data_IF_383657326121
#
_entry.id   IF_383657326121
#
_cell.length_a   1.000
_cell.length_b   1.000
_cell.length_c   1.000
_cell.angle_alpha   90.00
_cell.angle_beta   90.00
_cell.angle_gamma   90.00
#
_symmetry.space_group_name_H-M   'P 1'
#
loop_
_entity.id
_entity.type
_entity.pdbx_description
1 polymer ?
#
# COMPACT_ATOMS: atom_id res chain seq x y z
N UNK A 1 13.57 5.82 27.81
CA UNK A 1 12.00 6.38 27.21
C UNK A 1 12.18 5.01 26.24
N UNK A 2 11.79 3.75 27.04
CA UNK A 2 11.14 2.82 26.24
C UNK A 2 9.71 3.02 25.86
N UNK A 3 9.40 3.72 24.44
CA UNK A 3 7.99 4.03 23.89
C UNK A 3 7.53 2.55 23.47
N UNK A 4 6.60 2.56 23.77
CA UNK A 4 5.38 1.25 23.34
C UNK A 4 5.67 0.87 22.09
N UNK A 5 6.02 0.04 21.53
CA UNK A 5 6.06 -0.35 20.31
C UNK A 5 4.97 -0.27 19.61
N UNK A 6 4.76 0.85 18.53
CA UNK A 6 3.55 1.13 17.96
C UNK A 6 2.88 -0.04 17.44
N UNK A 7 1.94 -0.88 17.32
CA UNK A 7 1.63 -1.88 16.58
C UNK A 7 1.73 -1.31 15.05
N UNK A 8 2.47 -2.29 14.23
CA UNK A 8 2.48 -1.69 12.49
C UNK A 8 1.54 -1.96 12.01
N UNK A 9 0.66 -1.49 11.07
CA UNK A 9 -0.78 -1.69 10.67
C UNK A 9 -0.26 -1.05 9.41
N UNK A 10 -1.67 -1.53 8.21
CA UNK A 10 -1.28 -0.62 6.88
C UNK A 10 -2.12 -0.49 6.49
N UNK A 11 -2.57 0.64 6.11
CA UNK A 11 -2.96 1.52 5.41
C UNK A 11 -3.76 0.89 3.68
N UNK A 12 -4.99 0.61 3.25
CA UNK A 12 -4.94 0.02 2.03
C UNK A 12 -5.10 1.15 1.04
N UNK A 13 -5.11 1.37 -0.15
CA UNK A 13 -5.52 2.08 -0.96
C UNK A 13 -5.48 1.77 -2.36
N UNK A 14 -6.50 2.00 -3.40
CA UNK A 14 -7.02 1.78 -4.08
C UNK A 14 -7.35 2.15 -5.32
N UNK A 15 -7.45 1.81 -6.97
CA UNK A 15 -8.20 2.91 -7.73
C UNK A 15 -8.30 1.45 -9.18
N UNK A 16 -9.47 1.24 -9.41
CA UNK A 16 -10.24 0.57 -10.62
C UNK A 16 -11.03 1.74 -11.43
N UNK A 17 -10.22 1.59 -12.59
CA UNK A 17 -11.20 2.28 -13.87
C UNK A 17 -10.27 2.62 -15.38
N UNK A 18 -10.65 3.15 -15.73
CA UNK A 18 -9.89 3.65 -17.45
C UNK A 18 -8.51 4.25 -16.86
N UNK A 19 -7.82 3.45 -18.06
CA UNK A 19 -6.32 3.81 -18.42
C UNK A 19 -6.51 5.39 -18.62
N UNK A 20 -5.18 6.36 -17.73
CA UNK A 20 -5.10 7.40 -17.93
C UNK A 20 -5.58 8.17 -16.94
N UNK A 21 -6.57 8.10 -15.96
CA UNK A 21 -7.42 8.68 -15.24
C UNK A 21 -6.91 8.42 -13.57
N UNK A 22 -5.52 8.97 -13.94
CA UNK A 22 -4.92 9.22 -12.18
C UNK A 22 -5.12 10.11 -11.85
N UNK A 23 -6.26 11.07 -10.97
CA UNK A 23 -6.17 12.50 -10.49
C UNK A 23 -4.65 12.30 -9.64
N UNK A 24 -3.95 13.01 -10.27
CA UNK A 24 -2.87 13.39 -9.85
C UNK A 24 -1.82 12.75 -9.39
N UNK A 25 -0.71 12.47 -10.31
CA UNK A 25 0.80 11.96 -9.84
C UNK A 25 1.49 10.04 -9.55
N UNK A 26 0.65 9.46 -10.83
CA UNK A 26 1.41 8.60 -11.11
C UNK A 26 1.86 7.43 -12.37
N UNK A 27 2.40 8.28 -12.91
CA UNK A 27 3.96 8.11 -13.95
C UNK A 27 5.22 6.88 -13.04
N UNK A 28 4.62 6.75 -12.43
CA UNK A 28 5.90 6.51 -11.43
C UNK A 28 5.05 5.60 -10.55
N UNK A 29 5.19 4.49 -11.05
CA UNK A 29 4.81 2.88 -9.64
C UNK A 29 4.80 3.47 -8.24
N UNK A 30 4.61 3.08 -6.93
CA UNK A 30 5.07 3.64 -5.72
C UNK A 30 6.12 3.17 -5.50
N UNK A 31 7.13 4.20 -5.82
CA UNK A 31 8.50 4.04 -5.47
C UNK A 31 8.74 5.10 -4.18
N UNK A 32 7.55 5.91 -3.91
CA UNK A 32 7.64 6.13 -2.60
C UNK A 32 6.50 6.14 -1.83
N UNK A 33 6.93 4.91 -1.08
CA UNK A 33 5.66 4.52 -0.09
C UNK A 33 4.86 5.82 0.99
N UNK A 34 6.09 6.98 1.43
CA UNK A 34 5.75 7.67 2.06
C UNK A 34 4.43 8.69 1.38
N UNK A 35 4.19 9.03 0.09
CA UNK A 35 3.73 9.82 -0.38
C UNK A 35 2.29 9.16 0.03
N UNK A 36 2.18 8.20 0.01
CA UNK A 36 0.92 7.26 -0.02
C UNK A 36 0.20 7.62 1.87
N UNK A 37 0.78 7.67 2.83
CA UNK A 37 0.53 7.84 4.14
C UNK A 37 0.12 9.13 4.30
N UNK A 38 0.61 10.52 3.33
CA UNK A 38 0.36 11.70 3.33
C UNK A 38 -0.71 11.79 2.57
N UNK A 39 -1.56 10.79 2.23
CA UNK A 39 -3.11 10.86 1.33
C UNK A 39 -4.57 11.39 2.39
N UNK A 40 -5.21 12.01 2.31
CA UNK A 40 -6.47 12.27 3.14
C UNK A 40 -7.13 10.64 3.43
N UNK A 41 -7.29 10.72 5.18
CA UNK A 41 -7.95 9.34 5.21
C UNK A 41 -9.20 9.03 4.70
N UNK A 42 -9.82 10.08 3.84
CA UNK A 42 -11.27 9.58 3.04
C UNK A 42 -10.61 8.59 1.99
N UNK A 43 -9.44 8.83 1.36
CA UNK A 43 -8.66 7.63 0.18
C UNK A 43 -8.49 5.96 0.80
N UNK A 44 -8.48 6.52 2.45
CA UNK A 44 -8.39 4.97 2.93
C UNK A 44 -9.44 3.79 2.50
N UNK A 45 -8.83 2.97 2.23
CA UNK A 45 -10.25 1.71 2.02
C UNK A 45 -10.12 0.92 2.88
N UNK A 46 -9.31 0.40 3.24
CA UNK A 46 -9.34 0.07 5.07
C UNK A 46 -8.41 0.02 5.79
N UNK A 47 -8.00 -0.61 6.91
CA UNK A 47 -6.93 -0.42 8.22
C UNK A 47 -6.87 -1.77 8.37
N UNK A 48 -5.20 -2.03 8.58
CA UNK A 48 -5.23 -3.85 8.62
C UNK A 48 -4.16 -3.84 9.55
N UNK A 49 -4.35 -4.53 10.80
CA UNK A 49 -3.56 -4.55 12.19
C UNK A 49 -2.20 -5.64 12.06
N UNK A 50 -2.03 -5.91 10.62
CA UNK A 50 -1.22 -7.07 10.72
C UNK A 50 -0.81 -7.27 9.07
N UNK A 51 0.76 -8.08 9.21
CA UNK A 51 0.52 -8.70 7.82
C UNK A 51 -0.25 -9.40 7.22
N UNK A 52 -0.96 -10.79 8.62
CA UNK A 52 -2.13 -11.73 8.00
C UNK A 52 -2.93 -10.56 7.35
N UNK A 53 -3.63 -9.47 8.16
CA UNK A 53 -4.71 -9.58 7.56
C UNK A 53 -4.63 -8.71 6.00
N UNK A 54 -2.96 -7.57 5.74
CA UNK A 54 -2.44 -6.91 4.99
C UNK A 54 -2.58 -8.30 3.53
N UNK A 55 -2.23 -9.00 3.89
CA UNK A 55 -1.94 -10.22 2.86
C UNK A 55 -3.57 -10.90 2.28
N UNK A 56 -4.28 -11.12 3.36
CA UNK A 56 -5.94 -11.46 3.07
C UNK A 56 -6.14 -10.47 2.61
N UNK A 57 -6.27 -9.51 2.66
CA UNK A 57 -6.67 -8.16 1.86
C UNK A 57 -7.10 -7.85 0.36
N UNK A 58 -5.57 -8.03 0.58
CA UNK A 58 -5.02 -7.74 -0.99
C UNK A 58 -5.12 -9.11 -1.66
N UNK A 59 -5.03 -10.33 -1.63
CA UNK A 59 -5.81 -11.45 -1.89
C UNK A 59 -7.12 -11.86 -2.05
N UNK A 60 -8.17 -10.56 -1.22
CA UNK A 60 -9.15 -10.43 -1.70
C UNK A 60 -9.51 -10.02 -2.71
N UNK A 61 -8.65 -8.71 -2.77
CA UNK A 61 -8.29 -7.65 -3.88
C UNK A 61 -8.65 -8.81 -5.47
N UNK A 62 -6.95 -9.63 -4.95
CA UNK A 62 -6.73 -9.85 -6.54
C UNK A 62 -7.77 -10.81 -6.98
N UNK A 63 -8.32 -11.52 -5.76
CA UNK A 63 -9.61 -12.61 -6.70
C UNK A 63 -11.13 -11.91 -7.08
N UNK A 64 -11.55 -10.37 -6.31
CA UNK A 64 -12.45 -9.85 -7.31
C UNK A 64 -12.07 -9.32 -8.51
N UNK A 65 -10.91 -8.94 -8.84
CA UNK A 65 -10.59 -8.24 -9.78
C UNK A 65 -9.31 -9.08 -10.53
N UNK A 66 -10.05 -10.44 -11.39
CA UNK A 66 -8.56 -11.26 -11.97
C UNK A 66 -8.10 -10.23 -12.54
N UNK A 67 -7.00 -10.20 -12.98
CA UNK A 67 -6.12 -9.60 -14.15
C UNK A 67 -6.60 -10.47 -15.47
N UNK A 68 -6.55 -9.59 -16.61
CA UNK A 68 -6.40 -10.32 -17.70
C UNK A 68 -5.53 -11.53 -18.20
N UNK A 69 -5.73 -12.22 -18.85
CA UNK A 69 -4.65 -13.48 -19.20
C UNK A 69 -3.33 -13.15 -19.74
N UNK A 70 -2.33 -13.42 -19.41
CA UNK A 70 -0.99 -13.46 -19.51
C UNK A 70 -0.79 -11.85 -18.66
N UNK A 71 -1.45 -11.54 -17.84
CA UNK A 71 -1.44 -9.99 -17.21
C UNK A 71 -0.08 -10.33 -16.58
N UNK A 72 1.23 -9.52 -16.82
CA UNK A 72 2.31 -10.07 -15.86
C UNK A 72 2.34 -9.29 -14.55
N UNK A 73 1.67 -8.30 -14.31
CA UNK A 73 1.77 -7.25 -13.08
C UNK A 73 0.60 -8.01 -12.23
N UNK A 74 -0.16 -9.01 -12.45
CA UNK A 74 -1.06 -10.20 -11.31
C UNK A 74 -0.30 -10.81 -11.20
N UNK A 75 0.58 -11.52 -11.95
CA UNK A 75 1.40 -13.04 -11.24
C UNK A 75 2.05 -12.19 -10.73
N UNK A 76 2.55 -11.05 -10.65
CA UNK A 76 4.07 -10.53 -10.39
C UNK A 76 3.28 -10.00 -8.45
N UNK A 77 2.11 -9.49 -8.48
CA UNK A 77 1.66 -8.76 -7.41
C UNK A 77 1.03 -10.18 -6.50
N UNK A 78 0.66 -11.37 -7.28
CA UNK A 78 -0.08 -12.83 -6.62
C UNK A 78 1.34 -13.44 -6.05
N UNK A 79 2.86 -13.18 -6.44
CA UNK A 79 3.72 -14.31 -5.88
C UNK A 79 4.66 -12.87 -4.96
N UNK A 80 4.62 -11.87 -4.85
CA UNK A 80 5.34 -11.07 -4.58
C UNK A 80 4.70 -10.51 -3.40
N UNK A 81 3.46 -10.70 -2.82
CA UNK A 81 2.64 -10.35 -1.96
C UNK A 81 3.41 -10.45 -0.05
N UNK A 82 3.62 -12.18 -0.42
CA UNK A 82 3.92 -12.96 0.84
C UNK A 82 5.35 -12.41 1.23
N UNK A 83 6.34 -12.57 -0.27
CA UNK A 83 7.84 -12.27 0.68
C UNK A 83 7.85 -10.76 1.15
N UNK A 84 7.01 -9.87 0.29
CA UNK A 84 7.05 -8.30 0.71
C UNK A 84 6.55 -7.87 2.33
N UNK A 85 5.16 -8.57 2.85
CA UNK A 85 4.49 -8.24 3.71
C UNK A 85 5.41 -9.03 5.06
N UNK A 86 6.36 -9.84 4.73
CA UNK A 86 7.17 -10.78 5.57
C UNK A 86 8.47 -10.39 5.68
N UNK A 87 8.93 -10.08 4.88
CA UNK A 87 10.62 -9.72 4.67
C UNK A 87 10.75 -8.42 5.92
N UNK A 88 9.74 -7.41 5.65
CA UNK A 88 10.21 -6.19 6.56
C UNK A 88 8.74 -5.34 7.00
N UNK A 89 8.33 -5.46 8.26
CA UNK A 89 7.22 -5.03 8.78
C UNK A 89 6.78 -3.42 8.26
N UNK A 90 7.59 -3.28 7.38
CA UNK A 90 8.02 -1.44 6.71
C UNK A 90 7.35 -1.42 5.51
N UNK A 91 7.50 -2.25 4.54
CA UNK A 91 7.79 -2.36 2.89
C UNK A 91 5.73 -2.36 2.88
N UNK A 92 5.67 -1.20 2.01
CA UNK A 92 4.92 -1.01 1.14
C UNK A 92 4.88 -2.27 0.17
N UNK A 93 3.29 -2.67 0.33
CA UNK A 93 2.66 -3.84 -0.65
C UNK A 93 1.89 -3.35 -1.71
N UNK A 94 2.25 -3.52 -3.51
CA UNK A 94 1.08 -3.30 -4.09
C UNK A 94 0.63 -3.84 -5.78
N UNK A 95 0.17 -3.57 -6.03
CA UNK A 95 -0.49 -4.40 -7.13
C UNK A 95 -0.95 -3.78 -8.43
N UNK A 96 -0.22 -3.68 -9.62
CA UNK A 96 -0.78 -2.65 -10.40
C UNK A 96 -0.46 -3.92 -11.84
N UNK A 97 -2.16 -3.38 -12.42
CA UNK A 97 -2.28 -4.47 -13.87
C UNK A 97 -3.77 -4.40 -14.55
N UNK A 98 -3.67 -5.21 -15.70
CA UNK A 98 -4.83 -4.91 -15.99
C UNK A 98 -6.26 -5.79 -15.99
N UNK A 99 -7.25 -5.36 -15.47
CA UNK A 99 -8.27 -6.39 -15.23
C UNK A 99 -8.82 -6.70 -16.68
N UNK A 100 -9.69 -8.47 -16.31
CA UNK A 100 -10.56 -8.74 -17.48
C UNK A 100 -11.17 -7.47 -18.28
N UNK A 101 -11.74 -6.79 -18.08
CA UNK A 101 -12.64 -5.39 -18.65
C UNK A 101 -11.42 -4.48 -18.90
N UNK A 102 -10.41 -4.56 -19.16
CA UNK A 102 -9.26 -3.42 -19.68
C UNK A 102 -8.95 -2.34 -18.94
N UNK A 103 -9.90 -2.27 -17.33
CA UNK A 103 -9.59 -1.45 -16.46
C UNK A 103 -7.94 -1.35 -15.83
N UNK A 104 -7.77 -0.54 -15.91
CA UNK A 104 -6.39 -0.69 -14.69
C UNK A 104 -6.78 -0.54 -13.01
N UNK A 105 -6.46 -1.50 -12.77
CA UNK A 105 -6.26 -1.64 -10.69
C UNK A 105 -4.85 -1.32 -10.89
N UNK A 106 -4.99 -0.60 -9.39
CA UNK A 106 -4.06 -0.64 -8.37
C UNK A 106 -4.48 -0.44 -7.59
N UNK A 107 -3.51 -1.33 -6.42
CA UNK A 107 -3.76 -1.72 -4.95
C UNK A 107 -2.67 -1.77 -4.36
N UNK A 108 -2.73 -0.49 -2.78
CA UNK A 108 -1.59 -0.39 -2.40
C UNK A 108 -1.65 -0.75 -0.90
N UNK A 109 -0.57 -1.40 -0.22
CA UNK A 109 -0.63 -1.17 1.60
C UNK A 109 0.58 -0.88 1.78
N UNK A 110 0.58 0.72 2.39
CA UNK A 110 1.25 1.63 3.00
C UNK A 110 1.12 0.84 4.65
N UNK A 111 2.43 0.51 4.51
CA UNK A 111 2.93 0.09 6.47
C UNK A 111 2.77 1.41 7.18
N UNK A 112 2.29 1.42 8.52
CA UNK A 112 2.42 2.73 9.14
C UNK A 112 2.96 1.62 10.51
N UNK A 113 3.54 2.24 11.84
CA UNK A 113 4.50 4.02 11.41
C UNK A 113 5.44 3.51 10.27
N UNK A 114 5.76 3.96 8.92
CA UNK A 114 7.25 4.29 8.21
C UNK A 114 8.22 4.29 9.39
N UNK A 115 9.67 3.75 8.93
CA UNK A 115 10.45 3.50 10.19
C UNK A 115 11.05 4.66 9.77
N UNK A 116 11.65 5.51 10.56
CA UNK A 116 12.39 6.24 10.18
C UNK A 116 14.20 6.50 10.15
N UNK A 117 14.20 6.10 8.86
CA UNK A 117 15.31 6.24 8.47
C UNK A 117 15.43 7.32 7.52
N UNK A 118 15.72 8.45 8.79
CA UNK A 118 16.58 9.97 8.26
C UNK A 118 17.73 9.33 8.19
N UNK A 119 18.71 9.16 7.15
CA UNK A 119 19.46 8.98 6.61
C UNK A 119 20.45 10.13 6.81
N UNK A 120 19.75 11.32 6.50
CA UNK A 120 20.28 13.42 7.08
C UNK A 120 19.75 13.64 7.80
N UNK A 121 20.21 14.65 8.29
CA UNK A 121 19.28 16.06 8.95
C UNK A 121 18.70 16.84 8.57
N UNK A 122 18.34 16.57 7.18
CA UNK A 122 17.45 17.70 6.63
C UNK A 122 16.40 17.09 5.60
N UNK A 123 16.60 15.33 6.24
CA UNK A 123 15.45 14.93 5.27
C UNK A 123 14.10 15.19 5.85
N UNK A 124 12.87 15.51 5.66
CA UNK A 124 11.41 15.56 6.25
C UNK A 124 11.10 14.22 7.15
N UNK A 125 10.55 13.92 8.46
CA UNK A 125 10.19 12.92 8.91
C UNK A 125 8.97 12.10 8.03
N UNK A 126 9.23 10.65 8.51
CA UNK A 126 8.00 10.12 7.52
C UNK A 126 6.75 10.99 8.27
N UNK A 127 5.76 10.33 7.64
CA UNK A 127 4.54 10.96 7.19
C UNK A 127 3.92 10.56 8.78
N UNK A 128 2.93 11.24 9.46
CA UNK A 128 2.39 10.58 10.62
C UNK A 128 0.91 9.97 10.07
N UNK A 129 0.62 9.07 11.09
CA UNK A 129 -0.65 7.92 10.35
C UNK A 129 -1.50 8.93 9.90
N UNK A 130 -2.51 8.41 8.98
CA UNK A 130 -3.31 9.17 8.52
C UNK A 130 -4.69 9.47 8.98
N UNK A 131 -4.86 8.56 9.90
CA UNK A 131 -5.98 8.85 10.97
C UNK A 131 -5.61 9.07 12.33
N UNK A 132 -4.58 9.87 12.51
CA UNK A 132 -4.28 10.35 13.81
C UNK A 132 -3.51 9.33 14.64
N UNK A 133 -2.68 9.89 16.13
CA UNK A 133 -2.18 9.09 16.59
C UNK A 133 -4.23 8.01 17.60
N UNK A 134 -3.69 6.80 17.74
CA UNK A 134 -4.76 5.79 18.34
C UNK A 134 -4.87 7.17 19.67
N UNK A 135 -6.36 7.56 19.95
CA UNK A 135 -6.73 8.14 20.92
C UNK A 135 -6.57 7.07 21.97
N UNK A 136 -5.98 7.38 22.94
CA UNK A 136 -5.57 6.22 24.45
C UNK A 136 -6.95 5.94 24.92
#
# INVERSE_FOLDING_TARGET
MTGTPVDAHWHAYGYTGPRGYFPHHERDAPTDPASWLGRPASEIMATLSGPEDAEAWMRQQLAALPGAEGEPGYLSASLYLRENLYAAQSTTAWASYRDRHDRHVLRLLAACPQPSVRRYPWEKPPPSCPLGEPSP
#
